data_IF_045274065877
#
_entry.id   IF_045274065877
#
_cell.length_a   1.000
_cell.length_b   1.000
_cell.length_c   1.000
_cell.angle_alpha   90.00
_cell.angle_beta   90.00
_cell.angle_gamma   90.00
#
_symmetry.space_group_name_H-M   'P 1'
#
loop_
_entity.id
_entity.type
_entity.pdbx_description
1 polymer ?
#
# COMPACT_ATOMS: atom_id res chain seq x y z
N UNK A 1 28.73 64.12 8.04
CA UNK A 1 27.74 62.96 8.02
C UNK A 1 28.96 61.82 7.34
N UNK A 2 29.33 61.05 8.51
CA UNK A 2 30.67 60.20 8.32
C UNK A 2 29.58 59.01 8.24
N UNK A 3 29.95 58.48 6.96
CA UNK A 3 29.48 57.04 5.90
C UNK A 3 30.37 55.95 6.68
N UNK A 4 29.42 55.07 7.29
CA UNK A 4 29.72 53.44 7.69
C UNK A 4 31.04 52.74 6.98
N UNK A 5 32.46 52.65 6.96
CA UNK A 5 32.96 51.84 5.77
C UNK A 5 32.45 50.83 5.90
N UNK A 6 32.37 50.31 4.29
CA UNK A 6 31.16 49.21 3.52
C UNK A 6 32.43 48.33 2.97
N UNK A 7 31.95 47.12 3.70
CA UNK A 7 33.29 45.96 3.13
C UNK A 7 32.37 44.99 2.67
N UNK A 8 33.27 44.10 1.31
CA UNK A 8 32.65 43.98 -0.07
C UNK A 8 33.20 42.20 0.14
N UNK A 9 31.68 41.53 0.25
CA UNK A 9 32.09 40.04 0.08
C UNK A 9 31.83 39.62 -1.84
N UNK A 10 32.75 38.45 -2.02
CA UNK A 10 32.66 37.86 -3.03
C UNK A 10 31.35 36.51 -2.80
N UNK A 11 30.47 36.30 -3.88
CA UNK A 11 29.36 35.06 -3.06
C UNK A 11 29.03 34.97 -5.14
N UNK A 12 29.42 33.72 -4.85
CA UNK A 12 29.58 32.52 -5.95
C UNK A 12 28.31 32.49 -5.70
N UNK A 13 27.47 32.36 -7.41
CA UNK A 13 26.38 32.05 -7.77
C UNK A 13 26.45 31.52 -8.93
N UNK A 14 25.05 30.23 -9.50
CA UNK A 14 24.87 29.96 -10.62
C UNK A 14 24.51 31.18 -11.69
N UNK A 15 24.38 30.51 -13.38
CA UNK A 15 24.08 31.61 -13.72
C UNK A 15 22.47 32.15 -13.82
N UNK A 16 22.08 30.93 -13.64
CA UNK A 16 20.13 31.09 -13.01
C UNK A 16 20.36 31.75 -12.36
N UNK A 17 21.06 31.27 -11.32
CA UNK A 17 20.63 32.74 -9.53
C UNK A 17 20.92 33.94 -9.80
N UNK A 18 21.85 34.20 -11.02
CA UNK A 18 22.10 35.34 -11.34
C UNK A 18 21.10 36.49 -11.98
N UNK A 19 20.85 35.50 -12.51
CA UNK A 19 19.34 35.71 -13.60
C UNK A 19 18.30 36.21 -12.94
N UNK A 20 18.23 35.47 -11.91
CA UNK A 20 17.03 35.19 -11.50
C UNK A 20 16.76 36.62 -10.27
N UNK A 21 18.06 36.29 -9.58
CA UNK A 21 18.27 37.76 -8.71
C UNK A 21 18.39 39.33 -9.12
N UNK A 22 18.97 39.56 -10.76
CA UNK A 22 18.56 40.59 -11.65
C UNK A 22 16.93 41.03 -12.08
N UNK A 23 16.24 40.20 -12.39
CA UNK A 23 15.56 39.91 -12.91
C UNK A 23 14.36 40.26 -11.56
N UNK A 24 14.36 39.85 -10.52
CA UNK A 24 14.16 40.61 -8.86
C UNK A 24 14.04 41.83 -8.68
N UNK A 25 15.27 42.31 -8.99
CA UNK A 25 16.15 44.04 -8.58
C UNK A 25 15.14 45.05 -9.43
N UNK A 26 15.10 44.19 -10.77
CA UNK A 26 14.29 45.25 -11.69
C UNK A 26 12.52 45.16 -11.21
N UNK A 27 12.24 44.16 -11.16
CA UNK A 27 10.71 43.97 -10.85
C UNK A 27 10.21 44.81 -9.24
N UNK A 28 11.33 44.78 -8.73
CA UNK A 28 11.22 45.84 -8.00
C UNK A 28 11.98 47.35 -7.75
N UNK A 29 12.52 47.93 -9.17
CA UNK A 29 13.15 49.03 -9.31
C UNK A 29 14.40 49.75 -8.05
N UNK A 30 15.06 48.65 -7.75
CA UNK A 30 15.89 48.76 -6.90
C UNK A 30 17.26 48.29 -7.31
N UNK A 31 18.68 48.49 -6.53
CA UNK A 31 20.14 47.93 -7.19
C UNK A 31 19.74 46.38 -6.41
N UNK A 32 20.47 45.68 -7.22
CA UNK A 32 21.61 44.12 -6.79
C UNK A 32 21.42 44.29 -5.46
N UNK A 33 22.61 45.39 -5.69
CA UNK A 33 23.11 45.39 -4.21
C UNK A 33 22.22 45.59 -2.50
N UNK A 34 21.09 46.65 -2.87
CA UNK A 34 20.23 47.00 -1.78
C UNK A 34 18.96 45.65 -2.10
N UNK A 35 18.99 44.86 -2.68
CA UNK A 35 17.89 43.94 -2.86
C UNK A 35 18.59 42.84 -1.84
N UNK A 36 20.21 42.58 -2.42
CA UNK A 36 20.80 41.52 -1.15
C UNK A 36 20.96 42.27 0.21
N UNK A 37 21.19 43.71 0.43
CA UNK A 37 21.09 44.23 1.68
C UNK A 37 20.01 43.90 2.68
N UNK A 38 18.83 43.88 1.97
CA UNK A 38 17.17 44.07 2.19
C UNK A 38 17.02 42.40 2.62
N UNK A 39 18.09 41.62 1.82
CA UNK A 39 17.56 39.90 1.92
C UNK A 39 18.61 39.23 3.53
N UNK A 40 19.79 40.08 3.13
CA UNK A 40 20.38 39.42 4.65
C UNK A 40 19.98 40.09 5.88
N UNK A 41 19.18 41.54 5.82
CA UNK A 41 18.82 41.95 7.16
C UNK A 41 17.31 41.49 7.38
N UNK A 42 16.64 40.39 6.71
CA UNK A 42 15.85 40.14 6.70
C UNK A 42 15.90 38.83 7.24
N UNK A 43 16.64 37.69 6.60
CA UNK A 43 17.38 36.44 6.27
C UNK A 43 17.34 36.14 8.22
N UNK A 44 16.55 35.10 8.29
CA UNK A 44 16.54 34.58 9.65
C UNK A 44 16.77 33.08 9.74
N UNK A 45 18.16 32.87 9.78
CA UNK A 45 18.54 30.77 9.71
C UNK A 45 17.71 30.40 10.18
N UNK A 46 17.21 30.50 11.28
CA UNK A 46 16.51 29.48 12.23
C UNK A 46 15.25 29.54 11.85
N UNK A 47 14.82 30.64 11.31
CA UNK A 47 13.12 30.40 11.26
C UNK A 47 12.98 30.05 9.73
N UNK A 48 13.76 29.79 8.58
CA UNK A 48 14.33 29.27 7.42
C UNK A 48 14.25 27.59 7.43
N UNK A 49 15.48 27.93 8.84
CA UNK A 49 15.75 26.12 9.25
C UNK A 49 13.93 25.71 9.40
N UNK A 50 13.84 26.14 10.48
CA UNK A 50 12.00 25.67 11.21
C UNK A 50 11.25 25.05 10.13
N UNK A 51 10.71 26.16 8.58
CA UNK A 51 10.21 26.27 7.90
C UNK A 51 10.33 25.09 6.92
N UNK A 52 11.71 24.81 6.97
CA UNK A 52 12.52 23.14 5.93
C UNK A 52 12.06 22.02 6.78
N UNK A 53 12.23 22.22 7.99
CA UNK A 53 12.04 21.08 8.85
C UNK A 53 10.89 20.66 8.75
N UNK A 54 9.70 21.37 8.74
CA UNK A 54 8.25 21.38 9.01
C UNK A 54 7.69 21.12 7.19
N UNK A 55 8.50 21.15 6.46
CA UNK A 55 8.11 20.81 5.19
C UNK A 55 8.43 19.10 4.99
N UNK A 56 10.14 19.35 5.35
CA UNK A 56 10.61 17.91 5.49
C UNK A 56 9.68 16.88 6.52
N UNK A 57 8.99 17.16 7.28
CA UNK A 57 8.83 16.75 8.19
C UNK A 57 6.95 15.97 8.21
N UNK A 58 6.25 16.93 7.08
CA UNK A 58 5.20 16.66 6.38
C UNK A 58 5.39 15.73 5.10
N UNK A 59 6.26 15.99 4.60
CA UNK A 59 6.95 15.05 3.63
C UNK A 59 7.23 13.44 3.67
N UNK A 60 7.95 13.24 5.20
CA UNK A 60 8.08 12.15 5.37
C UNK A 60 7.16 11.46 6.63
N UNK A 61 5.93 12.50 6.87
CA UNK A 61 4.75 11.54 7.69
C UNK A 61 4.36 10.84 6.64
N UNK A 62 3.94 9.97 7.98
CA UNK A 62 3.40 8.56 7.15
C UNK A 62 1.66 8.67 6.15
N UNK A 63 1.90 8.93 4.86
CA UNK A 63 0.96 9.11 4.01
C UNK A 63 -0.51 8.23 4.46
N UNK A 64 -1.20 9.00 5.26
CA UNK A 64 -2.46 8.75 5.49
C UNK A 64 -2.94 7.49 4.46
N UNK A 65 -3.19 6.26 4.79
CA UNK A 65 -4.61 5.05 3.59
C UNK A 65 -5.17 5.35 2.83
N UNK A 66 -5.08 5.88 1.78
CA UNK A 66 -5.95 6.50 0.66
C UNK A 66 -7.35 5.71 1.02
N UNK A 67 -8.43 6.66 1.44
CA UNK A 67 -9.48 6.04 1.62
C UNK A 67 -10.56 5.28 0.23
N UNK A 68 -10.06 5.43 -0.88
CA UNK A 68 -10.56 5.27 -2.33
C UNK A 68 -9.80 3.94 -2.52
N UNK A 69 -8.54 3.68 -2.18
CA UNK A 69 -7.96 2.79 -2.57
C UNK A 69 -8.40 1.49 -1.04
N UNK A 70 -8.54 1.78 -0.03
CA UNK A 70 -8.87 0.71 0.60
C UNK A 70 -10.69 0.83 0.62
N UNK A 71 -11.49 1.97 -0.34
CA UNK A 71 -12.73 1.00 -0.42
C UNK A 71 -12.62 0.20 -2.00
N UNK A 72 -11.79 0.33 -2.60
CA UNK A 72 -11.55 -0.28 -3.54
C UNK A 72 -10.99 -1.45 -3.88
N UNK A 73 -10.01 -1.96 -2.62
CA UNK A 73 -10.02 -2.97 -1.97
C UNK A 73 -10.99 -4.09 -1.57
N UNK A 74 -12.06 -3.56 -0.60
CA UNK A 74 -13.17 -3.89 0.01
C UNK A 74 -13.83 -4.49 -0.90
N UNK A 75 -14.47 -3.82 -1.87
CA UNK A 75 -15.48 -3.91 -3.26
C UNK A 75 -14.83 -4.93 -4.08
N UNK A 76 -13.61 -4.84 -4.49
CA UNK A 76 -12.65 -6.39 -5.32
C UNK A 76 -12.60 -7.54 -4.29
N UNK A 77 -12.55 -7.25 -3.07
CA UNK A 77 -13.09 -8.81 -2.02
C UNK A 77 -14.53 -9.27 -1.94
N UNK A 78 -15.22 -8.40 -2.14
CA UNK A 78 -16.39 -8.62 -2.18
C UNK A 78 -17.23 -9.13 -3.02
N UNK A 79 -16.52 -8.81 -4.56
CA UNK A 79 -16.65 -8.79 -5.64
C UNK A 79 -16.12 -10.92 -5.82
N UNK A 80 -15.01 -11.07 -5.73
CA UNK A 80 -14.12 -12.23 -5.25
C UNK A 80 -15.38 -13.27 -4.70
N UNK A 81 -15.42 -12.85 -3.28
CA UNK A 81 -16.38 -13.68 -2.48
C UNK A 81 -17.46 -13.86 -3.67
N UNK A 82 -18.10 -13.49 -4.06
CA UNK A 82 -19.73 -12.88 -5.21
C UNK A 82 -19.21 -14.35 -5.63
N UNK A 83 -18.68 -14.12 -6.97
CA UNK A 83 -18.12 -15.16 -7.99
C UNK A 83 -17.26 -16.49 -7.04
N UNK A 84 -16.57 -16.56 -6.16
CA UNK A 84 -16.36 -17.57 -5.54
C UNK A 84 -18.10 -18.44 -4.97
N UNK A 85 -19.34 -18.31 -3.99
CA UNK A 85 -20.64 -18.59 -3.98
C UNK A 85 -21.09 -18.93 -5.41
N UNK A 86 -20.62 -18.23 -6.52
CA UNK A 86 -21.65 -18.72 -7.48
C UNK A 86 -20.96 -19.63 -8.81
N UNK A 87 -20.07 -19.67 -8.45
CA UNK A 87 -19.09 -21.17 -8.87
C UNK A 87 -19.10 -22.20 -7.67
N UNK A 88 -19.50 -22.35 -6.51
CA UNK A 88 -19.47 -23.03 -5.61
C UNK A 88 -21.15 -23.62 -5.70
N UNK A 89 -22.32 -22.84 -6.23
CA UNK A 89 -23.56 -22.94 -6.56
C UNK A 89 -23.75 -23.78 -7.67
N UNK A 90 -23.09 -23.37 -8.74
CA UNK A 90 -22.99 -24.14 -10.07
C UNK A 90 -22.63 -25.26 -10.03
N UNK A 91 -21.17 -25.85 -9.39
CA UNK A 91 -20.70 -26.90 -8.84
C UNK A 91 -21.43 -28.28 -7.85
N UNK A 92 -22.58 -27.45 -7.10
CA UNK A 92 -23.10 -27.97 -6.40
C UNK A 92 -24.43 -28.53 -7.28
N UNK A 93 -24.95 -27.73 -8.09
CA UNK A 93 -26.29 -28.36 -9.01
C UNK A 93 -25.56 -29.24 -9.95
N UNK A 94 -24.73 -29.16 -10.80
CA UNK A 94 -23.70 -29.91 -11.37
C UNK A 94 -23.60 -31.74 -10.97
N UNK A 95 -23.40 -31.72 -9.46
CA UNK A 95 -23.23 -32.66 -8.61
C UNK A 95 -24.56 -33.50 -8.53
N UNK A 96 -25.52 -32.50 -8.11
CA UNK A 96 -26.97 -33.05 -7.90
C UNK A 96 -27.77 -33.14 -9.01
N UNK A 97 -27.17 -32.77 -10.10
CA UNK A 97 -28.02 -33.34 -11.67
C UNK A 97 -27.32 -34.41 -12.11
N UNK A 98 -25.60 -34.78 -12.15
CA UNK A 98 -24.74 -35.99 -12.09
C UNK A 98 -25.49 -36.93 -10.84
N UNK A 99 -25.71 -37.10 -10.01
CA UNK A 99 -26.08 -38.06 -9.30
C UNK A 99 -27.92 -38.62 -9.56
N UNK A 100 -29.03 -37.42 -9.91
CA UNK A 100 -30.13 -37.72 -10.36
C UNK A 100 -30.09 -38.77 -11.70
N UNK A 101 -29.30 -38.29 -12.64
CA UNK A 101 -28.65 -39.15 -13.71
C UNK A 101 -28.47 -40.52 -13.42
N UNK A 102 -27.63 -40.43 -12.23
CA UNK A 102 -27.00 -41.84 -11.90
C UNK A 102 -28.15 -42.74 -11.18
N UNK A 103 -28.77 -42.48 -10.53
CA UNK A 103 -30.23 -42.69 -9.54
C UNK A 103 -31.01 -43.28 -11.07
N UNK A 104 -31.58 -42.43 -12.01
CA UNK A 104 -32.47 -42.71 -12.92
C UNK A 104 -31.58 -44.20 -13.74
N UNK A 105 -30.42 -43.96 -14.19
CA UNK A 105 -29.59 -45.30 -14.81
C UNK A 105 -29.91 -46.61 -13.65
N UNK A 106 -29.66 -46.32 -12.44
CA UNK A 106 -29.79 -47.77 -11.41
C UNK A 106 -30.98 -48.52 -11.54
N UNK A 107 -32.40 -47.06 -11.53
CA UNK A 107 -33.59 -47.77 -11.87
C UNK A 107 -33.60 -48.04 -13.67
N UNK A 108 -33.34 -48.03 -14.43
CA UNK A 108 -33.35 -48.68 -15.85
C UNK A 108 -32.49 -50.01 -16.29
N UNK A 109 -32.00 -50.46 -15.55
CA UNK A 109 -31.10 -51.64 -15.40
C UNK A 109 -32.79 -53.02 -14.86
N UNK A 110 -33.15 -53.92 -15.89
CA UNK A 110 -33.65 -54.74 -15.46
C UNK A 110 -32.70 -55.99 -14.68
N UNK A 111 -33.18 -56.25 -13.47
CA UNK A 111 -32.89 -57.28 -12.54
C UNK A 111 -33.17 -58.84 -13.36
N UNK A 112 -31.80 -59.06 -13.76
CA UNK A 112 -31.77 -60.65 -14.06
C UNK A 112 -30.49 -61.42 -12.76
N UNK A 113 -31.44 -61.62 -11.91
CA UNK A 113 -30.77 -63.29 -11.14
C UNK A 113 -29.64 -63.07 -10.09
N UNK A 114 -29.93 -63.02 -8.78
CA UNK A 114 -29.52 -63.74 -7.97
C UNK A 114 -28.46 -64.14 -7.63
N UNK A 115 -27.29 -63.98 -6.92
CA UNK A 115 -26.70 -64.64 -6.27
C UNK A 115 -25.69 -64.29 -4.75
N UNK A 116 -25.91 -64.34 -3.12
CA UNK A 116 -25.35 -64.51 -2.32
C UNK A 116 -24.20 -63.76 -2.28
N UNK A 117 -23.75 -62.99 -1.18
CA UNK A 117 -23.88 -62.73 0.26
C UNK A 117 -22.20 -62.93 0.63
N UNK A 118 -21.39 -62.43 0.89
CA UNK A 118 -21.32 -61.59 2.39
C UNK A 118 -21.07 -60.44 2.51
N UNK A 119 -21.20 -59.95 3.96
CA UNK A 119 -20.63 -58.50 4.43
C UNK A 119 -19.41 -58.60 5.32
N UNK A 120 -18.46 -57.82 5.26
CA UNK A 120 -17.13 -58.09 6.19
C UNK A 120 -17.22 -56.20 6.17
N UNK A 121 -17.54 -56.04 7.88
CA UNK A 121 -17.51 -54.80 8.61
C UNK A 121 -16.00 -54.58 9.06
N UNK A 122 -15.50 -53.30 9.00
CA UNK A 122 -14.65 -52.52 9.35
C UNK A 122 -14.47 -51.36 9.43
N UNK A 123 -15.11 -50.49 10.41
CA UNK A 123 -15.49 -48.97 10.78
C UNK A 123 -13.89 -48.66 12.12
N UNK A 124 -13.22 -48.37 11.08
CA UNK A 124 -12.52 -47.22 12.23
C UNK A 124 -12.62 -45.79 12.21
N UNK A 125 -13.53 -45.40 13.44
CA UNK A 125 -13.50 -44.11 13.54
C UNK A 125 -12.04 -43.09 14.42
N UNK A 126 -11.28 -42.34 13.48
CA UNK A 126 -11.60 -40.66 14.20
C UNK A 126 -10.63 -40.64 15.50
N UNK A 127 -10.28 -39.41 15.55
CA UNK A 127 -9.64 -38.24 15.95
C UNK A 127 -7.99 -37.83 16.22
N UNK A 128 -7.90 -36.54 15.24
CA UNK A 128 -7.66 -35.76 16.38
C UNK A 128 -6.31 -35.32 16.93
N UNK A 129 -5.57 -34.46 16.41
CA UNK A 129 -4.44 -34.00 17.41
C UNK A 129 -3.34 -33.32 16.07
N UNK A 130 -3.15 -32.03 15.48
CA UNK A 130 -3.24 -30.91 16.43
C UNK A 130 -2.11 -30.08 16.19
N UNK A 131 -2.19 -28.68 15.08
CA UNK A 131 -1.36 -27.56 15.09
C UNK A 131 -0.48 -27.98 15.89
N UNK A 132 1.16 -28.17 15.75
CA UNK A 132 2.04 -26.95 16.35
C UNK A 132 2.84 -26.47 15.67
N UNK A 133 2.96 -25.46 14.97
CA UNK A 133 3.72 -24.80 14.43
C UNK A 133 3.85 -23.53 14.73
N UNK A 134 4.37 -23.12 16.05
CA UNK A 134 4.15 -21.82 16.91
C UNK A 134 5.69 -21.68 17.63
N UNK A 135 6.22 -20.73 17.15
CA UNK A 135 7.27 -19.39 17.98
C UNK A 135 8.05 -20.57 18.30
N UNK A 136 9.82 -19.80 17.44
CA UNK A 136 10.33 -18.54 18.06
C UNK A 136 11.17 -18.57 16.97
N UNK A 137 11.20 -16.94 16.17
CA UNK A 137 12.07 -16.19 15.61
C UNK A 137 12.65 -15.39 16.55
N UNK A 138 13.60 -15.27 16.96
CA UNK A 138 14.18 -14.44 17.90
C UNK A 138 15.35 -13.80 17.85
N UNK A 139 15.65 -12.47 17.47
CA UNK A 139 16.64 -11.73 18.44
C UNK A 139 18.18 -11.57 17.77
N UNK A 140 18.58 -11.22 16.40
CA UNK A 140 19.02 -9.58 16.37
C UNK A 140 20.26 -9.69 17.36
N UNK A 141 21.97 -9.64 16.63
CA UNK A 141 22.99 -9.37 17.74
C UNK A 141 23.73 -9.08 16.64
N UNK A 142 23.79 -7.70 16.48
CA UNK A 142 24.36 -6.78 16.09
C UNK A 142 26.09 -6.78 16.74
N UNK A 143 26.79 -7.05 16.14
CA UNK A 143 28.52 -6.80 16.86
C UNK A 143 29.09 -6.08 15.43
#
# INVERSE_FOLDING_TARGET
MTTKPSERIVVFVTPAQKLAISKTADTLGISVSELMRRAVLNFNATSEQIKVAGIVDRLRAPKAPDALNAALKSVAAKAAAREAREAAAREAREAAASATKRAAQARSVPHTHAASAEPEDEIEHDTDQGDDASLTDDTRSER
#
